data_IF_175126669235
#
_entry.id   IF_175126669235
#
_cell.length_a   1.000
_cell.length_b   1.000
_cell.length_c   1.000
_cell.angle_alpha   90.00
_cell.angle_beta   90.00
_cell.angle_gamma   90.00
#
_symmetry.space_group_name_H-M   'P 1'
#
loop_
_entity.id
_entity.type
_entity.pdbx_description
1 polymer ?
#
# COMPACT_ATOMS: atom_id res chain seq x y z
N UNK A 1 26.61 -5.29 11.22
CA UNK A 1 25.68 -5.77 9.95
C UNK A 1 25.13 -4.30 9.77
N UNK A 2 25.35 -3.05 9.38
CA UNK A 2 24.75 -2.27 9.23
C UNK A 2 24.04 -2.16 7.63
N UNK A 3 23.00 -2.68 6.67
CA UNK A 3 22.59 -2.72 5.96
C UNK A 3 22.76 -1.17 5.07
N UNK A 4 23.32 -1.39 3.74
CA UNK A 4 23.57 0.04 3.06
C UNK A 4 21.54 -0.08 2.42
N UNK A 5 20.56 0.74 3.07
CA UNK A 5 19.17 0.90 2.83
C UNK A 5 19.28 2.38 3.92
N UNK A 6 20.17 3.04 3.91
CA UNK A 6 19.77 4.21 4.28
C UNK A 6 18.79 5.13 3.72
N UNK A 7 18.06 5.68 3.54
CA UNK A 7 17.20 6.54 2.97
C UNK A 7 16.18 6.15 2.33
N UNK A 8 15.77 5.09 2.38
CA UNK A 8 14.51 5.11 1.68
C UNK A 8 13.55 4.21 2.43
N UNK A 9 12.24 4.50 2.08
CA UNK A 9 11.50 4.28 2.43
C UNK A 9 10.81 2.56 2.89
N UNK A 10 10.26 2.09 3.58
CA UNK A 10 9.73 0.60 3.59
C UNK A 10 9.33 0.22 2.25
N UNK A 11 9.58 -0.83 1.44
CA UNK A 11 8.52 -0.89 0.77
C UNK A 11 8.78 -0.23 -0.67
N UNK A 12 9.81 0.89 -0.70
CA UNK A 12 10.10 1.82 -1.80
C UNK A 12 10.80 1.10 -3.11
N UNK A 13 10.91 1.07 -4.21
CA UNK A 13 11.76 0.25 -4.84
C UNK A 13 13.41 1.10 -5.01
N UNK A 14 14.29 -0.21 -4.89
CA UNK A 14 15.87 0.89 -4.78
C UNK A 14 16.06 0.39 -6.12
N UNK A 15 16.98 1.62 -6.35
CA UNK A 15 17.82 1.66 -7.62
C UNK A 15 18.58 0.60 -7.88
N UNK A 16 19.06 0.19 -9.04
CA UNK A 16 19.84 -1.55 -9.19
C UNK A 16 21.12 -0.66 -9.21
N UNK A 17 22.37 -0.65 -8.44
CA UNK A 17 23.07 -0.50 -8.61
C UNK A 17 24.78 -2.04 -9.74
N UNK A 18 25.48 -1.38 -9.60
CA UNK A 18 26.57 -2.51 -10.65
C UNK A 18 26.32 -3.93 -9.65
N UNK A 19 26.63 -3.85 -8.38
CA UNK A 19 26.81 -4.60 -7.51
C UNK A 19 25.64 -5.88 -8.02
N UNK A 20 24.27 -5.17 -7.37
CA UNK A 20 23.26 -5.93 -7.95
C UNK A 20 23.03 -6.80 -9.24
N UNK A 21 23.43 -5.68 -9.99
CA UNK A 21 23.34 -6.19 -11.70
C UNK A 21 24.16 -7.45 -11.98
N UNK A 22 25.39 -6.98 -11.15
CA UNK A 22 26.26 -8.58 -12.05
C UNK A 22 25.77 -9.84 -10.54
N UNK A 23 25.76 -9.58 -9.17
CA UNK A 23 24.95 -10.79 -8.62
C UNK A 23 23.75 -11.39 -9.62
N UNK A 24 22.57 -10.23 -9.60
CA UNK A 24 21.69 -10.97 -10.83
C UNK A 24 22.06 -11.88 -11.79
N UNK A 25 23.05 -11.11 -12.66
CA UNK A 25 23.48 -11.63 -13.81
C UNK A 25 24.38 -13.35 -13.72
N UNK A 26 25.22 -13.29 -12.75
CA UNK A 26 25.84 -14.46 -11.90
C UNK A 26 24.64 -15.10 -11.19
N UNK A 27 24.01 -15.10 -10.86
CA UNK A 27 23.11 -16.12 -9.67
C UNK A 27 21.68 -16.71 -10.49
N UNK A 28 21.19 -15.53 -10.97
CA UNK A 28 19.26 -15.12 -11.08
C UNK A 28 19.83 -15.72 -12.39
N UNK A 29 20.32 -15.34 -13.49
CA UNK A 29 19.81 -15.18 -14.83
C UNK A 29 20.19 -16.55 -15.12
N UNK A 30 21.08 -17.48 -15.26
CA UNK A 30 21.17 -18.82 -15.38
C UNK A 30 19.94 -20.17 -14.77
N UNK A 31 19.12 -19.75 -14.06
CA UNK A 31 17.82 -20.30 -13.17
C UNK A 31 16.81 -19.37 -13.54
N UNK A 32 16.57 -18.38 -14.48
CA UNK A 32 15.32 -18.10 -14.49
C UNK A 32 14.28 -18.23 -14.90
N UNK A 33 14.31 -19.11 -15.79
CA UNK A 33 13.41 -20.57 -15.51
C UNK A 33 12.87 -21.23 -15.04
N UNK A 34 13.60 -21.27 -13.72
CA UNK A 34 13.97 -22.73 -13.00
C UNK A 34 13.04 -21.63 -11.57
N UNK A 35 13.14 -20.60 -11.66
CA UNK A 35 12.50 -19.47 -10.43
C UNK A 35 11.42 -18.95 -10.78
N UNK A 36 11.15 -19.05 -12.14
CA UNK A 36 9.39 -18.65 -12.57
C UNK A 36 8.57 -19.97 -12.17
N UNK A 37 9.34 -21.17 -12.64
CA UNK A 37 8.76 -22.54 -11.97
C UNK A 37 8.58 -22.62 -10.77
N UNK A 38 9.77 -22.35 -9.93
CA UNK A 38 9.15 -22.17 -8.06
C UNK A 38 8.12 -21.10 -7.81
N UNK A 39 8.19 -20.31 -8.19
CA UNK A 39 7.44 -19.21 -8.16
C UNK A 39 5.63 -19.61 -8.53
N UNK A 40 5.67 -20.02 -9.91
CA UNK A 40 4.58 -21.14 -10.12
C UNK A 40 3.73 -22.37 -9.20
N UNK A 41 4.57 -23.20 -8.81
CA UNK A 41 4.43 -23.84 -7.63
C UNK A 41 4.37 -23.61 -6.44
N UNK A 42 5.32 -22.46 -6.08
CA UNK A 42 4.35 -21.80 -4.83
C UNK A 42 3.04 -21.21 -5.09
N UNK A 43 2.45 -20.51 -6.13
CA UNK A 43 1.84 -20.35 -6.09
C UNK A 43 0.40 -21.11 -6.21
N UNK A 44 0.75 -22.65 -7.12
CA UNK A 44 -0.11 -23.96 -6.62
C UNK A 44 -0.61 -24.38 -5.43
N UNK A 45 0.83 -23.61 -4.80
CA UNK A 45 0.37 -24.90 -3.56
C UNK A 45 -0.75 -23.47 -2.14
N UNK A 46 -0.37 -22.27 -2.35
CA UNK A 46 -0.82 -21.55 -1.79
C UNK A 46 -2.19 -20.51 -2.44
N UNK A 47 -2.81 -20.66 -3.28
CA UNK A 47 -3.77 -20.29 -4.42
C UNK A 47 -4.84 -20.95 -3.15
N UNK A 48 -4.96 -22.16 -3.19
CA UNK A 48 -6.14 -22.91 -2.21
C UNK A 48 -6.38 -22.66 -0.87
N UNK A 49 -5.32 -22.34 -0.46
CA UNK A 49 -5.20 -21.86 0.92
C UNK A 49 -5.66 -20.17 1.14
N UNK A 50 -5.03 -19.37 0.31
CA UNK A 50 -5.65 -18.04 0.15
C UNK A 50 -6.65 -17.42 -0.18
N UNK A 51 -7.46 -18.55 -1.35
CA UNK A 51 -9.27 -18.49 -1.89
C UNK A 51 -9.71 -18.34 -0.62
N UNK A 52 -9.43 -19.76 0.67
CA UNK A 52 -10.17 -19.90 1.93
C UNK A 52 -10.13 -18.94 2.88
N UNK A 53 -8.88 -18.28 3.10
CA UNK A 53 -8.47 -16.82 3.98
C UNK A 53 -9.74 -15.85 3.26
N UNK A 54 -9.29 -15.27 1.83
CA UNK A 54 -9.80 -14.41 1.77
C UNK A 54 -10.44 -14.73 0.10
N UNK A 55 -11.74 -14.95 0.15
CA UNK A 55 -12.18 -15.51 -1.19
C UNK A 55 -13.59 -14.28 -1.70
N UNK A 56 -13.53 -13.46 -1.43
CA UNK A 56 -14.29 -12.37 -2.14
C UNK A 56 -13.26 -10.92 -1.72
N UNK A 57 -13.09 -10.28 -2.89
CA UNK A 57 -13.08 -8.95 -2.51
C UNK A 57 -13.93 -8.02 -3.41
N UNK A 58 -14.64 -7.28 -2.68
CA UNK A 58 -15.67 -6.29 -3.02
C UNK A 58 -16.54 -7.58 -3.53
N UNK A 59 -16.94 -8.46 -3.22
CA UNK A 59 -17.82 -9.29 -3.70
C UNK A 59 -17.25 -10.07 -5.55
N UNK A 60 -16.04 -10.06 -5.40
CA UNK A 60 -15.33 -10.33 -6.85
C UNK A 60 -14.28 -11.66 -6.23
N UNK A 61 -14.75 -12.27 -6.84
CA UNK A 61 -14.11 -13.58 -6.43
C UNK A 61 -11.98 -13.68 -6.71
N UNK A 62 -11.41 -13.88 -5.61
CA UNK A 62 -10.13 -14.55 -5.70
C UNK A 62 -9.64 -15.03 -7.14
N UNK A 63 -8.45 -14.43 -7.62
CA UNK A 63 -7.19 -13.39 -6.70
C UNK A 63 -7.74 -12.32 -7.03
N UNK A 64 -8.58 -11.64 -7.53
CA UNK A 64 -8.52 -10.49 -7.81
C UNK A 64 -8.53 -9.45 -6.43
N UNK A 65 -7.58 -8.38 -7.02
CA UNK A 65 -7.51 -7.30 -5.64
C UNK A 65 -6.65 -7.67 -4.50
N UNK A 66 -5.86 -9.44 -4.93
CA UNK A 66 -4.97 -10.06 -3.82
C UNK A 66 -4.19 -9.83 -3.93
N UNK A 67 -3.40 -8.71 -4.27
CA UNK A 67 -1.77 -8.64 -4.86
C UNK A 67 -1.00 -8.62 -3.06
N UNK A 68 -1.07 -8.34 -2.51
CA UNK A 68 -0.31 -8.08 -0.93
C UNK A 68 -0.52 -9.31 -0.41
N UNK A 69 -1.27 -10.01 -0.41
CA UNK A 69 -1.65 -11.66 0.03
C UNK A 69 -0.84 -12.25 -0.33
N UNK A 70 -0.82 -12.56 -1.56
CA UNK A 70 -0.43 -13.17 -2.53
C UNK A 70 1.20 -13.22 -2.77
N UNK A 71 1.38 -12.18 -3.29
CA UNK A 71 3.10 -11.36 -2.77
C UNK A 71 3.55 -11.49 -1.60
N UNK A 72 2.95 -11.33 -0.88
CA UNK A 72 3.35 -11.29 0.83
C UNK A 72 3.54 -13.22 1.25
N UNK A 73 2.73 -14.11 0.79
CA UNK A 73 2.84 -15.72 1.05
C UNK A 73 3.79 -15.85 0.63
N UNK A 74 3.69 -15.76 -0.84
CA UNK A 74 4.53 -16.63 -1.83
C UNK A 74 6.42 -15.91 -1.56
N UNK A 75 6.17 -14.63 -1.34
CA UNK A 75 7.65 -13.86 -0.58
C UNK A 75 7.99 -14.92 0.67
N UNK A 76 7.74 -14.89 1.22
CA UNK A 76 7.47 -15.64 2.59
C UNK A 76 7.98 -17.42 3.02
N UNK A 77 7.52 -18.00 1.70
CA UNK A 77 7.54 -19.24 1.15
C UNK A 77 8.80 -19.10 0.99
N UNK A 78 9.29 -18.67 -0.18
CA UNK A 78 10.38 -18.17 -0.95
C UNK A 78 11.55 -18.07 0.01
N UNK A 79 11.21 -17.15 0.62
CA UNK A 79 12.20 -16.83 1.79
C UNK A 79 12.68 -17.96 2.88
N UNK A 80 11.71 -18.97 3.20
CA UNK A 80 11.87 -20.10 4.46
C UNK A 80 12.36 -20.99 3.42
N UNK A 81 12.62 -21.29 1.84
CA UNK A 81 12.91 -22.69 1.25
C UNK A 81 14.11 -22.05 1.12
N UNK A 82 14.78 -20.90 0.34
CA UNK A 82 16.07 -20.82 0.47
C UNK A 82 17.01 -20.20 1.85
N UNK A 83 16.16 -20.86 2.49
CA UNK A 83 16.74 -21.04 4.08
C UNK A 83 17.72 -22.43 3.94
N UNK A 84 17.14 -23.57 3.58
CA UNK A 84 17.42 -24.91 3.32
C UNK A 84 16.91 -25.25 1.86
N UNK A 85 18.01 -25.15 1.28
CA UNK A 85 18.06 -25.13 -0.05
C UNK A 85 18.17 -26.32 -0.67
N UNK A 86 17.03 -27.19 -1.86
CA UNK A 86 17.37 -28.75 -2.12
C UNK A 86 17.18 -28.21 -3.12
N UNK A 87 16.36 -27.31 -4.56
CA UNK A 87 16.47 -27.30 -5.99
C UNK A 87 17.88 -26.27 -5.88
N UNK A 88 17.68 -26.21 -8.05
CA UNK A 88 18.83 -25.36 -8.47
C UNK A 88 18.49 -24.14 -8.02
N UNK A 89 17.29 -23.43 -8.35
CA UNK A 89 16.88 -22.38 -7.98
C UNK A 89 17.07 -21.54 -6.80
N UNK A 90 16.74 -22.43 -5.53
CA UNK A 90 17.31 -22.31 -4.08
C UNK A 90 18.23 -22.26 -4.24
N UNK A 91 18.94 -22.66 -4.41
CA UNK A 91 20.77 -22.97 -3.94
C UNK A 91 21.54 -21.44 -4.80
N UNK A 92 20.76 -20.93 -5.88
CA UNK A 92 21.36 -20.10 -7.02
C UNK A 92 20.78 -18.48 -5.90
N UNK A 93 19.64 -18.70 -5.61
CA UNK A 93 18.82 -17.52 -4.65
C UNK A 93 19.46 -17.41 -3.27
N UNK A 94 19.80 -18.74 -2.07
CA UNK A 94 20.62 -18.86 -1.53
C UNK A 94 21.77 -17.90 -1.68
N UNK A 95 22.88 -18.59 -2.45
CA UNK A 95 23.94 -17.95 -2.90
C UNK A 95 23.65 -16.35 -3.57
N UNK A 96 23.33 -16.27 -3.86
CA UNK A 96 22.16 -14.60 -4.29
C UNK A 96 22.56 -13.81 -3.26
N UNK A 97 21.74 -14.73 -2.64
CA UNK A 97 21.27 -13.65 -0.93
C UNK A 97 22.87 -13.51 0.30
N UNK A 98 23.60 -14.70 -0.04
CA UNK A 98 24.70 -14.64 0.90
C UNK A 98 25.78 -13.84 0.32
N UNK A 99 26.07 -13.53 -0.91
CA UNK A 99 26.76 -12.30 -1.85
C UNK A 99 26.46 -11.16 -0.99
N UNK A 100 24.71 -11.11 -0.69
CA UNK A 100 24.71 -9.05 -0.66
C UNK A 100 23.60 -9.08 -1.85
N UNK A 101 22.98 -10.45 -2.03
CA UNK A 101 21.39 -9.66 -3.32
C UNK A 101 20.59 -9.69 -2.72
N UNK A 102 19.88 -8.64 -3.22
CA UNK A 102 18.42 -8.23 -2.70
C UNK A 102 17.69 -8.72 -3.23
N UNK A 103 16.97 -9.50 -1.88
CA UNK A 103 15.15 -9.64 -1.70
C UNK A 103 14.50 -9.11 -0.67
N UNK A 104 14.08 -8.50 -1.47
CA UNK A 104 13.09 -7.05 -0.77
C UNK A 104 11.37 -7.11 -1.31
N UNK A 105 10.22 -6.97 -0.13
CA UNK A 105 9.11 -6.33 -0.79
C UNK A 105 9.15 -5.14 -1.79
N UNK A 106 8.77 -4.52 -2.50
CA UNK A 106 7.98 -3.31 -3.07
C UNK A 106 6.70 -3.06 -3.32
N UNK A 107 6.39 -1.61 -3.11
CA UNK A 107 5.33 -1.31 -3.55
C UNK A 107 5.47 0.12 -4.37
N UNK A 108 4.54 0.26 -5.42
CA UNK A 108 4.65 1.49 -6.20
C UNK A 108 3.52 1.57 -7.10
N UNK A 109 3.62 2.69 -8.19
CA UNK A 109 2.86 3.11 -9.53
C UNK A 109 3.43 1.96 -10.30
N UNK A 110 3.03 0.98 -10.94
CA UNK A 110 3.35 0.03 -12.03
C UNK A 110 2.58 0.93 -13.23
N UNK A 111 3.70 1.27 -14.33
CA UNK A 111 3.43 2.40 -14.96
C UNK A 111 2.36 3.21 -14.82
N UNK A 112 2.34 3.81 -14.61
CA UNK A 112 1.45 5.05 -14.02
C UNK A 112 0.15 4.75 -14.14
N UNK A 113 -0.74 3.33 -13.35
CA UNK A 113 -1.99 2.98 -13.90
C UNK A 113 -2.25 2.21 -12.97
N UNK A 114 -1.27 1.55 -12.18
CA UNK A 114 -2.06 0.43 -10.78
C UNK A 114 -1.10 0.74 -9.41
N UNK A 115 -1.36 0.33 -8.62
CA UNK A 115 -1.20 -0.17 -7.12
C UNK A 115 -0.68 -1.63 -7.51
N UNK A 116 0.95 -1.73 -7.06
CA UNK A 116 1.15 -3.14 -7.51
C UNK A 116 1.93 -3.06 -6.13
N UNK A 117 1.83 -4.54 -5.40
CA UNK A 117 2.61 -5.33 -4.92
C UNK A 117 3.63 -6.39 -5.32
N UNK A 118 5.13 -6.30 -5.58
CA UNK A 118 6.04 -7.18 -5.86
C UNK A 118 7.41 -7.44 -4.85
N UNK A 119 7.99 -8.26 -5.26
CA UNK A 119 9.63 -8.60 -4.56
C UNK A 119 10.63 -8.12 -5.50
N UNK A 120 11.58 -7.33 -5.60
CA UNK A 120 12.78 -6.70 -6.13
C UNK A 120 13.79 -8.05 -5.69
N UNK A 121 14.18 -8.34 -6.52
CA UNK A 121 15.45 -9.50 -6.78
C UNK A 121 16.31 -9.20 -7.42
N UNK A 122 17.51 -8.36 -6.98
CA UNK A 122 18.66 -7.66 -7.15
C UNK A 122 17.80 -6.70 -7.93
N UNK A 123 18.40 -7.00 -9.65
CA UNK A 123 18.05 -6.13 -10.74
C UNK A 123 16.38 -6.14 -12.12
N UNK A 124 15.99 -7.66 -10.85
CA UNK A 124 14.73 -8.02 -11.29
C UNK A 124 13.10 -7.39 -10.70
N UNK A 125 12.26 -6.98 -11.26
CA UNK A 125 11.18 -7.14 -10.63
C UNK A 125 10.66 -8.74 -10.70
N UNK A 126 10.36 -9.02 -9.96
CA UNK A 126 9.23 -10.07 -9.75
C UNK A 126 7.71 -10.13 -8.94
N UNK A 127 6.71 -10.43 -10.32
CA UNK A 127 5.67 -10.26 -9.30
C UNK A 127 5.37 -11.31 -9.49
N UNK A 128 4.76 -11.69 -8.10
CA UNK A 128 3.87 -13.79 -8.13
C UNK A 128 2.24 -13.11 -8.29
N UNK A 129 2.01 -11.87 -8.61
CA UNK A 129 0.30 -11.95 -8.33
C UNK A 129 -0.17 -11.14 -9.62
N UNK A 130 0.45 -10.88 -10.83
CA UNK A 130 0.41 -10.24 -12.12
C UNK A 130 -1.68 -10.71 -12.70
N UNK A 131 -1.79 -11.85 -12.36
CA UNK A 131 -3.28 -11.89 -12.49
C UNK A 131 -4.41 -11.59 -11.82
N UNK A 132 -4.32 -10.59 -10.51
CA UNK A 132 -4.58 -10.44 -9.54
C UNK A 132 -5.67 -8.95 -9.90
N UNK A 133 -5.47 -8.43 -11.28
CA UNK A 133 -6.13 -7.19 -11.55
C UNK A 133 -6.83 -7.69 -13.12
N UNK A 134 -6.46 -8.42 -13.71
CA UNK A 134 -6.83 -8.96 -14.85
C UNK A 134 -6.95 -10.32 -14.81
N UNK A 135 -7.12 -11.56 -14.39
CA UNK A 135 -7.58 -13.15 -14.08
C UNK A 135 -6.65 -13.77 -15.62
N UNK A 136 -6.83 -13.31 -16.55
CA UNK A 136 -6.46 -13.42 -18.33
C UNK A 136 -5.42 -13.44 -18.35
N UNK A 137 -4.52 -12.94 -17.14
CA UNK A 137 -2.69 -12.37 -17.68
C UNK A 137 -2.13 -13.82 -16.68
N UNK A 138 -0.67 -13.78 -17.47
CA UNK A 138 0.12 -14.65 -16.41
C UNK A 138 -0.12 -14.60 -14.74
N UNK A 139 0.12 -15.73 -14.39
CA UNK A 139 0.21 -15.24 -12.54
C UNK A 139 1.67 -14.65 -12.29
N UNK A 140 2.82 -15.61 -13.09
CA UNK A 140 4.12 -14.76 -12.63
C UNK A 140 4.54 -13.55 -13.56
N UNK A 141 5.29 -12.63 -13.34
CA UNK A 141 6.06 -12.02 -14.38
C UNK A 141 7.31 -12.07 -13.58
N UNK A 142 8.58 -11.81 -14.64
CA UNK A 142 10.11 -11.33 -14.21
C UNK A 142 10.07 -10.59 -15.30
N UNK A 143 10.72 -9.32 -15.04
CA UNK A 143 11.50 -8.57 -16.16
C UNK A 143 12.66 -7.56 -15.35
N UNK A 144 13.64 -7.01 -15.91
CA UNK A 144 14.23 -6.24 -15.50
C UNK A 144 13.31 -4.71 -14.92
N UNK A 145 13.83 -4.31 -13.65
CA UNK A 145 13.39 -3.52 -12.78
C UNK A 145 13.45 -1.80 -13.76
N UNK A 146 13.76 -2.14 -14.69
CA UNK A 146 13.98 -1.10 -15.47
C UNK A 146 13.57 -0.82 -16.35
N UNK A 147 12.25 -2.10 -16.55
CA UNK A 147 11.42 -2.48 -17.91
C UNK A 147 10.34 -2.65 -17.43
N UNK A 148 10.36 -2.99 -15.96
CA UNK A 148 9.13 -2.65 -15.34
C UNK A 148 7.76 -1.70 -15.26
N UNK A 149 8.57 -0.77 -15.35
CA UNK A 149 7.50 0.78 -14.72
C UNK A 149 7.07 1.02 -13.73
N UNK A 150 7.76 -0.07 -12.82
CA UNK A 150 6.97 0.03 -11.48
C UNK A 150 8.19 1.83 -10.56
N UNK A 151 7.68 2.47 -10.12
CA UNK A 151 7.73 3.66 -9.82
C UNK A 151 7.62 3.79 -7.98
N UNK A 152 8.26 4.47 -7.07
CA UNK A 152 7.64 4.78 -6.20
C UNK A 152 7.02 5.96 -5.70
N UNK A 153 5.68 5.83 -4.99
CA UNK A 153 4.82 7.20 -4.82
C UNK A 153 5.85 8.10 -4.65
N UNK A 154 5.27 9.09 -5.05
CA UNK A 154 6.45 10.31 -4.81
C UNK A 154 5.97 11.14 -4.00
N UNK A 155 4.40 11.67 -4.07
CA UNK A 155 3.72 12.54 -3.05
C UNK A 155 2.28 11.75 -3.07
N UNK A 156 1.33 12.91 -2.34
CA UNK A 156 -0.05 12.51 -2.17
C UNK A 156 -0.72 12.90 -3.82
N UNK A 157 -0.35 13.90 -4.37
CA UNK A 157 -0.81 14.14 -5.61
C UNK A 157 -0.81 13.00 -6.65
N UNK A 158 0.47 12.01 -7.09
CA UNK A 158 0.94 11.21 -7.35
C UNK A 158 -0.05 9.58 -7.43
N UNK A 159 -0.10 10.07 -6.01
CA UNK A 159 -1.09 8.69 -5.11
C UNK A 159 -2.54 8.94 -6.27
N UNK A 160 -2.93 9.91 -5.32
CA UNK A 160 -4.45 10.52 -6.29
C UNK A 160 -4.71 10.12 -7.44
N UNK A 161 -3.76 10.71 -8.26
CA UNK A 161 -3.49 10.80 -9.79
C UNK A 161 -4.12 8.91 -10.24
N UNK A 162 -2.70 8.19 -9.64
CA UNK A 162 -2.93 6.48 -9.88
C UNK A 162 -4.44 6.00 -8.92
N UNK A 163 -4.92 6.58 -8.03
CA UNK A 163 -5.92 6.22 -7.33
C UNK A 163 -7.47 6.14 -8.03
N UNK A 164 -7.54 7.57 -8.57
CA UNK A 164 -8.43 7.99 -9.60
C UNK A 164 -8.26 7.31 -10.86
N UNK A 165 -7.18 6.80 -11.68
CA UNK A 165 -7.21 6.17 -12.83
C UNK A 165 -7.28 4.69 -12.09
N UNK A 166 -7.06 4.07 -11.29
CA UNK A 166 -7.12 2.68 -11.03
C UNK A 166 -8.35 2.52 -10.48
N UNK A 167 -8.91 2.79 -9.40
CA UNK A 167 -9.94 2.74 -8.70
C UNK A 167 -11.17 3.79 -9.18
N UNK A 168 -11.02 4.36 -10.24
CA UNK A 168 -12.47 4.92 -10.67
C UNK A 168 -12.76 6.29 -9.84
N UNK A 169 -11.83 6.32 -8.80
CA UNK A 169 -12.49 7.44 -7.66
C UNK A 169 -11.95 8.74 -7.73
N UNK A 170 -12.72 9.37 -7.32
CA UNK A 170 -12.29 10.96 -7.19
C UNK A 170 -11.84 11.17 -5.62
N UNK A 171 -10.98 12.23 -5.17
CA UNK A 171 -10.43 12.32 -4.56
C UNK A 171 -10.52 13.65 -3.82
N UNK A 172 -10.56 13.99 -2.65
CA UNK A 172 -10.65 15.63 -1.55
C UNK A 172 -9.96 15.94 -0.40
N UNK A 173 -10.10 17.12 -0.41
CA UNK A 173 -9.22 17.14 1.49
C UNK A 173 -9.77 16.61 2.60
N UNK A 174 -9.17 16.36 2.95
CA UNK A 174 -10.18 15.45 4.41
C UNK A 174 -10.40 17.11 5.35
N UNK A 175 -11.31 17.00 5.29
CA UNK A 175 -12.06 18.39 6.33
C UNK A 175 -13.32 17.86 6.96
N UNK A 176 -13.65 16.33 6.90
CA UNK A 176 -14.58 15.68 8.25
C UNK A 176 -13.73 15.38 9.70
N UNK A 177 -12.36 14.77 9.59
CA UNK A 177 -11.83 15.22 10.86
C UNK A 177 -10.39 15.42 10.63
N UNK A 178 -10.45 16.77 10.80
CA UNK A 178 -8.89 17.82 10.43
C UNK A 178 -8.04 17.27 11.05
N UNK A 179 -8.12 16.93 12.61
CA UNK A 179 -7.13 16.70 13.11
C UNK A 179 -5.94 15.28 13.07
N UNK A 180 -6.75 14.39 12.17
CA UNK A 180 -6.17 13.62 11.57
C UNK A 180 -5.60 13.79 10.18
N UNK A 181 -5.59 14.67 9.30
CA UNK A 181 -4.92 15.44 8.42
C UNK A 181 -4.13 14.70 8.20
N UNK A 182 -2.61 14.96 9.05
CA UNK A 182 -1.40 15.11 8.79
C UNK A 182 -0.90 13.47 8.59
N UNK A 183 -1.89 12.17 8.64
CA UNK A 183 -1.43 11.07 8.31
C UNK A 183 -2.65 10.78 7.14
N UNK A 184 -3.98 11.32 7.49
CA UNK A 184 -4.70 10.84 6.40
C UNK A 184 -5.54 12.19 5.89
N UNK A 185 -4.88 12.71 4.93
CA UNK A 185 -5.61 14.22 4.22
C UNK A 185 -6.04 13.60 3.17
N UNK A 186 -6.70 13.02 2.97
CA UNK A 186 -7.39 12.55 1.65
C UNK A 186 -8.79 11.93 2.25
N UNK A 187 -10.11 12.41 0.87
CA UNK A 187 -11.11 11.39 1.39
C UNK A 187 -11.42 10.90 -0.08
N UNK A 188 -12.00 9.51 -0.19
CA UNK A 188 -11.96 9.11 -1.67
C UNK A 188 -13.80 8.59 -1.66
N UNK A 189 -14.21 9.33 -2.91
CA UNK A 189 -15.53 8.93 -3.38
C UNK A 189 -15.28 7.62 -4.99
N UNK A 190 -15.73 6.71 -4.48
CA UNK A 190 -16.03 6.06 -5.81
C UNK A 190 -17.33 5.29 -5.96
N UNK A 191 -17.82 4.98 -7.58
CA UNK A 191 -19.37 4.97 -7.71
C UNK A 191 -20.12 3.99 -7.11
N UNK A 192 -19.28 2.93 -6.58
CA UNK A 192 -19.82 1.88 -5.63
C UNK A 192 -19.84 1.83 -4.09
N UNK A 193 -19.23 2.73 -3.73
CA UNK A 193 -18.77 2.56 -2.01
C UNK A 193 -19.14 3.90 -2.01
N UNK A 194 -19.65 3.78 -0.71
CA UNK A 194 -19.29 5.10 0.06
C UNK A 194 -18.05 5.99 0.46
N UNK A 195 -18.03 7.71 0.69
CA UNK A 195 -17.04 7.77 0.93
C UNK A 195 -16.07 7.34 2.22
N UNK A 196 -14.25 7.53 2.26
CA UNK A 196 -13.57 6.90 3.16
C UNK A 196 -12.11 7.50 3.43
N UNK A 197 -12.22 7.72 4.78
CA UNK A 197 -10.75 8.69 4.66
C UNK A 197 -9.91 7.69 4.22
N UNK A 198 -8.84 8.45 3.22
CA UNK A 198 -8.06 7.29 2.55
C UNK A 198 -6.55 7.73 3.00
N UNK A 199 -5.73 7.04 3.35
CA UNK A 199 -4.52 6.72 3.89
C UNK A 199 -4.00 6.35 4.80
N UNK A 200 -3.53 4.95 4.96
CA UNK A 200 -3.51 4.53 6.35
C UNK A 200 -2.58 2.93 5.61
N UNK A 201 -2.04 2.83 4.17
CA UNK A 201 -1.49 2.31 3.56
C UNK A 201 0.12 2.12 4.44
N UNK A 202 0.89 1.36 4.88
CA UNK A 202 2.30 1.57 5.49
C UNK A 202 3.41 2.62 4.54
N UNK A 203 3.06 2.49 3.82
CA UNK A 203 3.97 2.89 2.56
C UNK A 203 3.77 4.72 2.86
N UNK A 204 2.27 5.07 2.92
CA UNK A 204 2.07 6.51 2.88
C UNK A 204 1.76 6.94 4.54
N UNK A 205 1.76 6.50 5.16
CA UNK A 205 2.26 6.72 6.21
C UNK A 205 3.49 7.21 6.51
N UNK A 206 4.35 6.37 6.02
CA UNK A 206 5.93 6.35 6.09
C UNK A 206 6.92 7.34 5.40
N UNK A 207 6.01 7.83 4.11
CA UNK A 207 6.30 9.26 3.27
C UNK A 207 5.60 10.47 3.96
N UNK A 208 4.37 10.32 4.40
CA UNK A 208 4.06 11.53 5.35
C UNK A 208 5.22 11.78 6.60
N UNK A 209 5.58 10.60 7.10
CA UNK A 209 5.82 11.16 8.56
C UNK A 209 8.03 11.16 7.83
N UNK A 210 8.41 11.34 6.71
CA UNK A 210 9.36 11.40 5.83
C UNK A 210 9.61 12.83 5.56
N UNK A 211 8.31 13.64 5.09
CA UNK A 211 8.19 14.58 4.41
C UNK A 211 8.10 15.90 5.56
N UNK A 212 7.78 15.24 6.76
CA UNK A 212 7.23 16.22 8.21
C UNK A 212 5.69 16.75 7.37
N UNK A 213 5.00 15.98 6.74
CA UNK A 213 3.27 16.14 6.99
C UNK A 213 3.26 17.08 5.61
N UNK A 214 4.61 17.42 5.00
CA UNK A 214 4.44 19.03 4.10
C UNK A 214 3.65 18.66 2.73
N UNK A 215 3.37 17.01 2.36
CA UNK A 215 2.76 17.06 1.28
C UNK A 215 1.04 17.24 1.48
N UNK A 216 1.18 16.72 2.80
CA UNK A 216 -0.33 16.37 3.57
C UNK A 216 -0.74 18.21 3.53
N UNK A 217 -0.69 18.89 4.21
CA UNK A 217 -0.55 20.31 4.14
C UNK A 217 -0.80 20.90 2.64
N UNK A 218 0.46 20.61 1.71
CA UNK A 218 -0.02 21.32 0.32
C UNK A 218 -0.96 20.44 -0.27
N UNK A 219 -1.55 19.23 0.07
CA UNK A 219 -2.64 18.81 -0.45
C UNK A 219 -3.89 19.25 -0.22
N UNK A 220 -4.10 19.64 0.88
CA UNK A 220 -4.92 20.28 1.93
C UNK A 220 -5.29 21.86 1.46
N UNK A 221 -4.44 22.39 0.92
CA UNK A 221 -4.45 24.17 0.33
C UNK A 221 -5.04 23.98 -0.66
N UNK A 222 -4.94 22.61 -2.07
CA UNK A 222 -5.08 22.95 -3.10
C UNK A 222 -6.66 22.04 -3.92
N UNK A 223 -6.72 21.02 -2.74
CA UNK A 223 -7.51 19.77 -3.22
C UNK A 223 -8.82 20.24 -3.03
N UNK A 224 -9.96 19.92 -3.93
CA UNK A 224 -11.44 20.10 -3.82
C UNK A 224 -12.04 19.66 -2.60
N UNK A 225 -12.89 20.15 -1.74
CA UNK A 225 -13.83 19.75 -1.18
C UNK A 225 -14.73 19.01 -1.48
N UNK A 226 -14.94 17.87 -0.68
CA UNK A 226 -16.16 17.01 -1.21
C UNK A 226 -17.64 17.69 -1.14
N UNK A 227 -18.94 17.63 -2.08
CA UNK A 227 -19.99 18.42 -1.86
C UNK A 227 -20.68 17.56 -0.58
N UNK A 228 -21.50 18.90 0.17
CA UNK A 228 -21.67 18.55 1.32
C UNK A 228 -22.47 17.11 1.68
N UNK A 229 -23.58 16.55 0.36
CA UNK A 229 -24.35 15.19 0.42
C UNK A 229 -23.70 14.30 0.26
N UNK A 230 -22.75 14.66 -0.57
CA UNK A 230 -21.66 13.74 -0.88
C UNK A 230 -20.83 13.29 0.78
N UNK A 231 -19.92 14.15 1.47
CA UNK A 231 -19.81 13.78 2.76
C UNK A 231 -20.16 13.36 4.02
N UNK A 232 -21.67 13.73 4.02
CA UNK A 232 -22.64 13.52 4.78
C UNK A 232 -22.86 11.88 5.24
N UNK A 233 -22.72 10.86 4.88
CA UNK A 233 -22.50 9.29 5.04
C UNK A 233 -20.52 9.65 5.86
N UNK A 234 -20.10 9.80 5.49
CA UNK A 234 -18.63 9.93 6.05
C UNK A 234 -18.65 10.62 7.58
N UNK A 235 -19.36 11.94 7.44
CA UNK A 235 -18.90 12.38 8.92
C UNK A 235 -20.28 11.73 10.04
N UNK A 236 -21.33 11.26 9.34
CA UNK A 236 -21.63 10.25 10.62
C UNK A 236 -20.77 9.38 11.26
N UNK A 237 -20.12 8.83 10.08
CA UNK A 237 -19.29 8.07 10.89
C UNK A 237 -18.14 8.46 11.82
N UNK A 238 -17.46 9.75 11.33
CA UNK A 238 -16.41 10.29 12.33
C UNK A 238 -16.83 11.18 13.72
N UNK A 239 -16.72 9.94 15.00
CA UNK A 239 -16.86 10.33 16.24
C UNK A 239 -16.79 12.04 16.28
N UNK A 240 -17.65 12.06 16.99
CA UNK A 240 -17.72 14.16 16.98
C UNK A 240 -16.74 14.41 18.16
N UNK A 241 -16.05 14.26 18.72
CA UNK A 241 -14.64 13.98 19.02
C UNK A 241 -13.37 14.80 18.21
N UNK A 242 -13.71 14.01 16.76
CA UNK A 242 -12.69 14.54 15.73
C UNK A 242 -13.77 15.13 14.81
N UNK A 243 -14.46 15.68 15.00
CA UNK A 243 -15.28 16.80 13.70
C UNK A 243 -14.53 18.14 14.10
N UNK A 244 -14.82 18.75 13.11
CA UNK A 244 -14.41 20.23 13.12
C UNK A 244 -15.26 20.66 14.15
N UNK A 245 -15.04 22.04 14.86
CA UNK A 245 -16.18 22.32 15.95
C UNK A 245 -17.25 23.80 15.14
N UNK A 246 -18.39 23.98 15.66
CA UNK A 246 -19.08 24.22 14.92
C UNK A 246 -18.36 26.03 14.81
N UNK A 247 -18.66 26.34 13.37
CA UNK A 247 -18.51 28.03 12.90
C UNK A 247 -16.55 27.65 12.62
N UNK A 248 -15.94 26.94 12.94
CA UNK A 248 -14.48 27.03 12.22
C UNK A 248 -14.47 26.39 10.90
N UNK A 249 -13.34 26.78 9.97
CA UNK A 249 -13.19 26.43 8.78
C UNK A 249 -11.91 24.87 9.10
N UNK A 250 -12.99 24.31 8.80
CA UNK A 250 -12.39 22.59 8.74
C UNK A 250 -11.31 22.66 7.63
N UNK A 251 -10.71 23.24 6.42
CA UNK A 251 -9.30 23.14 5.92
C UNK A 251 -8.27 24.22 6.73
N UNK A 252 -8.65 24.86 7.22
CA UNK A 252 -7.82 25.94 8.43
C UNK A 252 -7.46 24.78 9.30
N UNK A 253 -8.56 24.11 10.06
CA UNK A 253 -8.04 23.25 11.49
C UNK A 253 -7.24 21.71 10.48
N UNK A 254 -7.32 21.64 9.73
CA UNK A 254 -6.74 20.35 8.75
C UNK A 254 -5.33 21.13 8.10
N UNK A 255 -5.01 22.06 7.63
CA UNK A 255 -3.45 22.84 7.33
C UNK A 255 -2.79 22.65 9.12
N UNK A 256 -3.69 23.37 9.75
CA UNK A 256 -3.08 23.62 11.32
C UNK A 256 -2.39 22.51 11.96
N UNK A 257 -3.55 21.34 11.82
CA UNK A 257 -3.02 20.35 12.53
C UNK A 257 -1.59 19.46 11.72
N UNK A 258 -1.43 19.55 10.47
CA UNK A 258 -0.22 19.61 9.53
C UNK A 258 0.95 20.42 10.37
N UNK A 259 0.73 21.19 10.63
CA UNK A 259 2.10 22.42 11.07
C UNK A 259 2.31 22.05 12.28
N UNK A 260 1.07 21.95 13.77
CA UNK A 260 1.71 21.90 14.90
C UNK A 260 1.92 20.50 14.79
N UNK A 261 2.08 19.49 14.05
CA UNK A 261 2.17 18.14 14.43
C UNK A 261 3.60 18.14 13.86
N UNK A 262 3.95 18.72 12.93
CA UNK A 262 5.82 19.31 12.48
C UNK A 262 6.59 20.23 13.67
N UNK A 263 5.86 20.55 14.17
CA UNK A 263 6.31 21.95 14.92
C UNK A 263 6.73 20.96 16.47
N UNK A 264 5.58 20.31 16.47
CA UNK A 264 5.94 19.16 17.97
C UNK A 264 6.97 17.93 17.44
N UNK A 265 7.10 17.89 16.27
CA UNK A 265 8.08 17.14 15.64
C UNK A 265 7.20 15.33 16.24
N UNK A 266 6.04 15.36 15.91
CA UNK A 266 5.05 13.81 16.08
C UNK A 266 5.33 12.94 14.61
N UNK A 267 6.40 13.38 13.78
CA UNK A 267 7.17 12.46 12.97
C UNK A 267 7.66 11.43 13.22
N UNK A 268 8.08 11.66 14.70
CA UNK A 268 9.29 10.81 15.88
C UNK A 268 8.35 10.28 16.84
N UNK A 269 7.47 10.28 16.71
CA UNK A 269 6.37 9.99 18.07
C UNK A 269 5.33 8.79 17.18
N UNK A 270 6.08 7.59 17.71
CA UNK A 270 4.90 6.17 17.20
C UNK A 270 4.14 5.99 18.45
N UNK A 271 3.64 6.83 19.80
CA UNK A 271 2.73 6.72 20.20
C UNK A 271 1.37 7.88 19.58
N UNK A 272 1.75 8.96 19.41
CA UNK A 272 0.64 9.42 18.55
C UNK A 272 0.24 8.99 17.48
N UNK A 273 1.27 8.30 15.98
CA UNK A 273 1.18 7.92 15.34
C UNK A 273 -0.33 6.58 15.29
N UNK A 274 0.12 5.90 16.50
CA UNK A 274 -0.81 4.69 16.58
C UNK A 274 -2.11 5.21 17.41
N UNK A 275 -2.06 6.41 18.04
CA UNK A 275 -3.42 7.24 18.48
C UNK A 275 -4.48 7.41 16.71
N UNK A 276 -3.65 7.99 15.78
CA UNK A 276 -4.38 8.49 14.91
C UNK A 276 -4.81 6.92 14.62
N UNK A 277 -4.23 6.12 14.14
CA UNK A 277 -4.37 4.81 13.55
C UNK A 277 -5.69 4.12 14.71
N UNK A 278 -5.60 4.45 15.36
CA UNK A 278 -7.10 3.94 16.09
C UNK A 278 -8.48 4.89 16.10
N UNK A 279 -7.76 5.94 16.19
CA UNK A 279 -8.89 7.02 15.91
C UNK A 279 -9.52 6.51 14.31
N UNK A 280 -8.91 6.40 13.03
CA UNK A 280 -8.99 5.72 11.75
C UNK A 280 -10.08 4.48 11.86
N UNK A 281 -9.11 3.26 13.06
CA UNK A 281 -10.53 2.04 13.38
C UNK A 281 -11.44 2.85 13.82
N UNK A 282 -11.65 3.54 14.37
CA UNK A 282 -13.60 3.84 15.24
C UNK A 282 -13.58 4.40 13.86
N UNK A 283 -13.52 5.10 12.81
CA UNK A 283 -14.52 5.72 11.84
C UNK A 283 -14.53 4.72 10.82
N UNK A 284 -13.87 3.50 10.67
CA UNK A 284 -14.00 2.79 9.67
C UNK A 284 -14.98 0.88 10.55
N UNK A 285 -15.20 1.21 12.15
CA UNK A 285 -15.73 0.38 12.44
C UNK A 285 -17.48 -0.22 11.78
N UNK A 286 -17.90 -1.11 11.26
CA UNK A 286 -19.10 -1.18 11.06
C UNK A 286 -20.19 -0.57 11.84
N UNK A 287 -21.16 -0.05 11.34
CA UNK A 287 -22.25 0.29 12.10
C UNK A 287 -22.99 -0.39 12.95
N UNK A 288 -22.88 -0.83 14.35
CA UNK A 288 -23.81 -1.61 14.98
C UNK A 288 -25.26 -1.15 14.38
N UNK A 289 -26.08 -2.26 13.75
CA UNK A 289 -27.06 -1.86 13.14
C UNK A 289 -27.90 -1.81 14.47
N UNK A 290 -28.26 -0.67 15.18
CA UNK A 290 -29.12 -0.70 15.99
C UNK A 290 -30.42 -1.42 15.74
N UNK A 291 -30.65 -2.42 16.17
CA UNK A 291 -31.98 -3.52 15.75
C UNK A 291 -32.77 -2.67 16.67
N UNK A 292 -33.79 -1.59 16.01
CA UNK A 292 -35.16 -1.28 16.20
C UNK A 292 -35.77 -2.31 15.39
N UNK A 293 -36.11 -3.74 15.86
CA UNK A 293 -37.54 -4.05 15.71
C UNK A 293 -38.60 -3.49 16.11
N UNK A 294 -39.08 -2.72 15.20
CA UNK A 294 -40.25 -2.05 15.14
C UNK A 294 -41.67 -2.83 15.63
N UNK A 295 -41.54 -3.96 17.06
CA UNK A 295 -43.00 -4.55 16.91
C UNK A 295 -44.02 -3.59 16.77
N UNK A 296 -44.64 -3.99 15.40
CA UNK A 296 -46.05 -3.63 15.34
C UNK A 296 -46.95 -5.00 15.00
N UNK A 297 -48.13 -4.99 16.37
CA UNK A 297 -49.34 -6.04 16.61
C UNK A 297 -49.98 -5.82 14.98
#
# INVERSE_FOLDING_TARGET
MTSIISGYLNHQPVPTDRKQNALTKRFIFPVLTDLHDMLMDLRRELDPVLARQYPLNKNIPYPVGRCEEITTAVRQHLLKRIATPTTRAERALHAFRRQGGLIRPVWGALRERYFQNATQIGSLYVDAANDTVNITKPKVEIMPMTESGLEAIRDISHFCDIAKLYWKAETYANLVAPSLAPLLPMAVLNKVSEPQLLSACPYMTALALHNHFRDAESWLETAPAMDIAAQAPLLERVPIDLRPRAGADPRELAIDACREARREKRYLDPEWKQALLKDLARINSPRLETGDKVQMA
#
